data_IF_572217570725
#
_entry.id   IF_572217570725
#
_cell.length_a   1.000
_cell.length_b   1.000
_cell.length_c   1.000
_cell.angle_alpha   90.00
_cell.angle_beta   90.00
_cell.angle_gamma   90.00
#
_symmetry.space_group_name_H-M   'P 1'
#
loop_
_entity.id
_entity.type
_entity.pdbx_description
1 polymer ?
#
# COMPACT_ATOMS: atom_id res chain seq x y z
N UNK A 1 9.07 -16.19 13.97
CA UNK A 1 9.62 -17.71 13.65
C UNK A 1 9.90 -17.70 11.93
N UNK A 2 11.53 -18.33 11.49
CA UNK A 2 12.01 -18.03 9.93
C UNK A 2 12.31 -19.58 10.03
N UNK A 3 12.20 -20.09 9.01
CA UNK A 3 12.86 -21.62 8.65
C UNK A 3 13.73 -21.53 7.32
N UNK A 4 14.50 -21.77 7.11
CA UNK A 4 15.23 -21.81 5.33
C UNK A 4 14.61 -23.21 5.29
N UNK A 5 15.10 -23.19 3.73
CA UNK A 5 14.04 -24.36 2.90
C UNK A 5 15.75 -24.39 1.77
N UNK A 6 15.89 -25.50 1.54
CA UNK A 6 16.58 -25.88 -0.01
C UNK A 6 16.37 -26.54 -0.89
N UNK A 7 16.42 -25.90 -2.23
CA UNK A 7 16.15 -26.74 -3.50
C UNK A 7 17.40 -26.45 -4.59
N UNK A 8 17.58 -28.11 -4.61
CA UNK A 8 18.50 -28.79 -5.33
C UNK A 8 18.29 -29.14 -6.59
N UNK A 9 19.04 -29.31 -7.24
CA UNK A 9 18.84 -29.30 -8.90
C UNK A 9 19.41 -31.04 -9.28
N UNK A 10 18.80 -31.67 -9.01
CA UNK A 10 19.12 -33.22 -8.94
C UNK A 10 19.12 -33.58 -10.36
N UNK A 11 19.97 -33.76 -11.18
CA UNK A 11 19.65 -34.92 -12.32
C UNK A 11 18.91 -33.98 -13.26
N UNK A 12 18.49 -33.02 -13.32
CA UNK A 12 17.70 -32.53 -14.87
C UNK A 12 18.77 -31.71 -14.99
N UNK A 13 19.54 -31.37 -16.21
CA UNK A 13 20.05 -30.47 -17.34
C UNK A 13 18.60 -30.08 -17.62
N UNK A 14 17.48 -28.98 -17.71
CA UNK A 14 16.41 -28.61 -18.39
C UNK A 14 17.04 -27.46 -18.47
N UNK A 15 17.48 -26.72 -19.40
CA UNK A 15 17.62 -25.25 -19.95
C UNK A 15 15.82 -24.83 -19.35
N UNK A 16 16.33 -23.52 -19.32
CA UNK A 16 15.31 -22.97 -18.14
C UNK A 16 14.13 -23.02 -19.02
N UNK A 17 12.81 -23.76 -18.93
CA UNK A 17 11.90 -24.42 -19.61
C UNK A 17 10.75 -22.65 -18.96
N UNK A 18 10.89 -21.56 -18.44
CA UNK A 18 10.05 -20.60 -18.41
C UNK A 18 10.20 -19.41 -19.50
N UNK A 19 8.93 -20.16 -20.37
CA UNK A 19 8.37 -19.76 -21.41
C UNK A 19 7.81 -17.66 -20.79
N UNK A 20 8.80 -16.94 -21.22
CA UNK A 20 8.34 -16.05 -20.82
C UNK A 20 7.42 -15.53 -22.15
N UNK A 21 6.13 -15.34 -22.55
CA UNK A 21 5.08 -14.83 -23.47
C UNK A 21 4.76 -13.37 -23.46
N UNK A 22 5.64 -12.80 -22.73
CA UNK A 22 5.92 -11.41 -22.83
C UNK A 22 6.12 -10.07 -21.84
N UNK A 23 6.65 -9.16 -22.01
CA UNK A 23 7.20 -8.34 -20.99
C UNK A 23 6.51 -7.29 -20.70
N UNK A 24 6.43 -7.33 -19.27
CA UNK A 24 5.68 -5.45 -18.61
C UNK A 24 6.14 -5.41 -17.66
N UNK A 25 6.22 -3.54 -18.10
CA UNK A 25 7.61 -3.22 -17.59
C UNK A 25 6.96 -2.22 -16.49
N UNK A 26 6.59 -2.14 -15.40
CA UNK A 26 6.20 -1.03 -14.32
C UNK A 26 6.99 -0.40 -13.52
N UNK A 27 6.85 1.23 -13.79
CA UNK A 27 7.52 2.37 -12.67
C UNK A 27 7.10 2.17 -11.44
N UNK A 28 7.42 1.68 -10.30
CA UNK A 28 7.14 2.21 -9.02
C UNK A 28 8.07 2.58 -7.92
N UNK A 29 7.52 3.24 -7.02
CA UNK A 29 8.68 4.19 -5.92
C UNK A 29 7.82 4.20 -4.91
N UNK A 30 8.32 3.73 -3.69
CA UNK A 30 7.98 4.19 -2.03
C UNK A 30 8.26 5.77 -2.72
N UNK A 31 7.40 6.72 -1.86
CA UNK A 31 7.29 7.83 -1.76
C UNK A 31 6.85 8.28 0.01
N UNK A 32 7.35 9.14 0.27
CA UNK A 32 6.97 10.02 1.81
C UNK A 32 5.83 10.56 1.58
N UNK A 33 4.75 10.61 2.44
CA UNK A 33 3.61 11.39 2.18
C UNK A 33 2.80 11.35 3.90
N UNK A 34 2.02 12.67 4.06
CA UNK A 34 1.45 12.58 5.19
C UNK A 34 0.51 11.68 4.52
N UNK A 35 -0.40 11.33 5.61
CA UNK A 35 -1.14 9.62 5.22
C UNK A 35 -2.58 10.28 6.49
N UNK A 36 -3.71 10.70 6.40
CA UNK A 36 -4.62 10.14 7.02
C UNK A 36 -5.64 9.31 7.13
N UNK A 37 -5.37 8.80 8.07
CA UNK A 37 -6.34 7.84 8.54
C UNK A 37 -8.00 7.81 8.61
N UNK A 38 -8.55 9.03 9.12
CA UNK A 38 -9.57 9.50 8.91
C UNK A 38 -9.79 10.70 8.12
N UNK A 39 -9.65 11.38 7.23
CA UNK A 39 -10.15 12.28 6.76
C UNK A 39 -11.03 13.36 6.67
N UNK A 40 -12.07 12.57 7.03
CA UNK A 40 -13.28 13.40 7.84
C UNK A 40 -13.94 12.49 9.08
N UNK A 41 -14.22 13.28 9.76
CA UNK A 41 -15.04 12.70 10.96
C UNK A 41 -16.83 12.50 10.66
N UNK A 42 -17.30 12.83 9.61
CA UNK A 42 -18.90 13.26 9.59
C UNK A 42 -19.44 12.14 9.56
N UNK A 43 -18.66 10.88 9.32
CA UNK A 43 -19.58 9.55 9.48
C UNK A 43 -19.69 9.26 10.89
N UNK A 44 -18.22 9.10 11.87
CA UNK A 44 -17.84 8.80 12.57
C UNK A 44 -19.13 9.41 13.89
N UNK A 45 -19.10 10.73 13.45
CA UNK A 45 -19.98 11.57 14.65
C UNK A 45 -21.81 11.64 14.42
N UNK A 46 -21.86 10.99 12.80
CA UNK A 46 -23.35 10.66 12.61
C UNK A 46 -23.51 9.55 13.39
N UNK A 47 -22.79 8.32 13.09
CA UNK A 47 -22.24 6.94 14.27
C UNK A 47 -22.46 7.02 15.09
N UNK A 48 -22.09 8.08 16.20
CA UNK A 48 -21.92 8.00 18.30
C UNK A 48 -23.62 8.55 17.80
N UNK A 49 -23.62 9.74 17.15
CA UNK A 49 -24.99 10.84 17.50
C UNK A 49 -26.23 9.36 17.59
N UNK A 50 -26.39 8.46 16.38
CA UNK A 50 -26.87 7.43 16.31
C UNK A 50 -27.35 6.16 17.17
N UNK A 51 -26.31 6.54 18.09
CA UNK A 51 -25.93 5.30 19.24
C UNK A 51 -26.05 5.80 20.81
N UNK A 52 -26.24 7.27 20.70
CA UNK A 52 -26.71 8.39 21.84
C UNK A 52 -25.79 8.13 22.71
N UNK A 53 -24.18 8.13 22.11
CA UNK A 53 -23.03 8.40 22.70
C UNK A 53 -21.87 9.48 21.97
N UNK A 54 -21.42 9.70 23.53
CA UNK A 54 -20.48 10.96 23.50
C UNK A 54 -19.17 9.93 23.61
N UNK A 55 -17.97 9.32 23.10
CA UNK A 55 -17.05 8.86 23.36
C UNK A 55 -15.81 9.43 22.49
N UNK A 56 -14.84 9.70 23.22
CA UNK A 56 -13.65 10.08 22.98
C UNK A 56 -12.46 9.59 21.89
N UNK A 57 -12.04 9.42 20.95
CA UNK A 57 -11.78 8.43 20.19
C UNK A 57 -10.22 8.72 20.14
N UNK A 58 -9.71 7.42 21.25
CA UNK A 58 -7.84 7.26 21.28
C UNK A 58 -7.07 7.66 20.43
N UNK A 59 -7.64 6.79 18.84
CA UNK A 59 -7.02 6.77 18.20
C UNK A 59 -6.38 7.65 17.20
N UNK A 60 -7.79 8.44 17.26
CA UNK A 60 -7.91 10.18 16.26
C UNK A 60 -8.03 11.44 16.80
N UNK A 61 -7.94 10.94 17.90
CA UNK A 61 -8.17 12.51 18.86
C UNK A 61 -6.81 12.84 19.20
N UNK A 62 -6.22 14.49 18.73
CA UNK A 62 -4.87 14.82 19.08
C UNK A 62 -5.15 15.47 20.58
N UNK A 63 -4.84 15.41 21.59
CA UNK A 63 -4.26 15.15 22.70
C UNK A 63 -2.96 15.85 23.20
N UNK A 64 -1.99 16.25 24.36
CA UNK A 64 -0.94 16.21 24.78
C UNK A 64 0.15 15.74 24.19
N UNK A 65 -0.25 14.54 24.09
CA UNK A 65 1.21 13.38 23.99
C UNK A 65 0.81 12.17 22.55
N UNK A 66 -0.75 12.51 22.02
CA UNK A 66 -1.46 11.71 21.18
C UNK A 66 -1.42 12.79 19.44
N UNK A 67 -0.67 11.64 18.73
CA UNK A 67 -0.47 12.49 17.08
C UNK A 67 -1.80 12.72 16.05
N UNK A 68 -2.79 11.82 17.07
CA UNK A 68 -3.83 11.74 15.86
C UNK A 68 -4.25 11.19 14.84
N UNK A 69 -4.63 10.95 13.70
CA UNK A 69 -5.20 10.85 12.58
C UNK A 69 -3.81 10.64 11.46
N UNK A 70 -3.04 11.67 11.55
CA UNK A 70 -2.16 12.09 10.24
C UNK A 70 -0.60 11.52 11.36
N UNK A 71 -0.42 10.70 10.02
CA UNK A 71 1.16 10.04 9.98
C UNK A 71 2.06 10.30 8.63
N UNK A 72 3.49 10.43 8.42
CA UNK A 72 4.24 9.94 7.86
C UNK A 72 4.09 8.97 7.26
N UNK A 73 4.53 8.54 6.25
CA UNK A 73 4.32 7.14 6.10
C UNK A 73 5.06 7.08 4.86
N UNK A 74 5.64 5.95 4.44
CA UNK A 74 6.00 5.30 2.80
C UNK A 74 5.28 4.71 2.50
N UNK A 75 4.62 5.20 1.21
CA UNK A 75 3.57 4.23 0.20
C UNK A 75 4.08 4.34 -1.01
N UNK A 76 3.67 3.13 -2.09
CA UNK A 76 4.22 2.41 -3.37
C UNK A 76 3.10 3.44 -4.29
N UNK A 77 3.79 3.93 -5.05
CA UNK A 77 2.90 4.85 -5.69
C UNK A 77 4.04 4.49 -7.66
N UNK A 78 3.01 4.25 -8.39
CA UNK A 78 3.23 4.18 -10.02
C UNK A 78 3.57 5.40 -10.78
N UNK A 79 4.46 5.51 -11.83
CA UNK A 79 5.16 6.84 -11.97
C UNK A 79 4.53 6.21 -13.90
N UNK A 80 4.97 6.69 -14.69
CA UNK A 80 4.30 6.69 -16.30
C UNK A 80 6.20 6.53 -16.80
N UNK A 81 6.91 6.53 -16.26
CA UNK A 81 8.27 6.43 -17.02
C UNK A 81 9.65 5.97 -15.81
N UNK A 82 10.35 5.78 -16.13
CA UNK A 82 12.10 5.46 -16.12
C UNK A 82 12.05 6.90 -15.09
N UNK A 83 12.24 8.14 -15.40
CA UNK A 83 12.48 9.19 -14.67
C UNK A 83 11.55 9.41 -13.19
N UNK A 84 11.09 8.75 -13.54
CA UNK A 84 9.50 9.14 -12.16
C UNK A 84 9.29 10.47 -11.21
N UNK A 85 9.70 11.11 -12.45
CA UNK A 85 8.90 12.54 -12.64
C UNK A 85 7.19 12.94 -12.18
N UNK A 86 6.52 11.94 -13.15
CA UNK A 86 4.90 11.92 -13.19
C UNK A 86 4.58 10.90 -12.75
N UNK A 87 3.80 11.13 -11.59
CA UNK A 87 2.96 10.17 -10.84
C UNK A 87 1.77 9.77 -11.92
N UNK A 88 1.50 8.22 -12.16
CA UNK A 88 0.07 8.25 -12.47
C UNK A 88 -1.00 8.60 -11.90
N UNK A 89 -2.09 9.03 -12.11
CA UNK A 89 -3.30 9.55 -11.45
C UNK A 89 -4.64 8.47 -11.28
N UNK A 90 -4.51 8.46 -10.10
CA UNK A 90 -5.19 6.86 -9.70
C UNK A 90 -6.76 7.74 -10.63
N UNK A 91 -7.65 6.61 -11.05
CA UNK A 91 -8.98 6.36 -11.73
C UNK A 91 -10.01 6.82 -10.76
N UNK A 92 -11.27 6.98 -10.44
CA UNK A 92 -12.21 6.87 -9.95
C UNK A 92 -12.37 5.04 -9.17
N UNK A 93 -11.99 4.38 -10.13
CA UNK A 93 -12.13 2.66 -10.22
C UNK A 93 -11.17 2.54 -8.97
N UNK A 94 -10.04 3.14 -8.93
CA UNK A 94 -8.96 3.14 -8.11
C UNK A 94 -8.74 3.72 -7.11
N UNK A 95 -9.64 4.51 -6.20
CA UNK A 95 -9.79 5.24 -5.58
C UNK A 95 -9.75 4.69 -4.20
N UNK A 96 -10.48 3.60 -4.08
CA UNK A 96 -10.70 2.42 -2.91
C UNK A 96 -9.45 2.06 -2.58
N UNK A 97 -8.71 1.78 -3.50
CA UNK A 97 -7.11 1.30 -2.75
C UNK A 97 -6.57 2.34 -1.71
N UNK A 98 -6.72 3.48 -1.48
CA UNK A 98 -6.16 4.39 -0.07
C UNK A 98 -5.12 3.86 -0.39
N UNK A 99 -4.33 3.21 0.87
CA UNK A 99 -2.86 3.39 0.88
C UNK A 99 -2.18 2.10 -0.06
N UNK A 100 -2.64 1.45 -0.60
CA UNK A 100 -2.29 0.37 -1.42
C UNK A 100 -1.56 0.87 -2.59
N UNK A 101 -0.63 0.40 -3.20
CA UNK A 101 -0.05 0.69 -4.69
C UNK A 101 -1.25 0.05 -5.63
N UNK A 102 -1.28 0.68 -6.67
CA UNK A 102 -1.55 0.26 -7.65
C UNK A 102 -1.72 -1.42 -8.04
N UNK A 103 -3.05 -2.11 -7.93
CA UNK A 103 -3.02 -3.63 -8.25
C UNK A 103 -2.59 -4.28 -9.12
N UNK A 104 -2.23 -3.21 -10.76
CA UNK A 104 -1.33 -4.31 -11.60
C UNK A 104 -0.14 -4.05 -11.73
N UNK A 105 0.53 -3.85 -11.00
CA UNK A 105 2.39 -3.75 -10.33
C UNK A 105 2.27 -4.96 -10.07
N UNK A 106 3.03 -5.74 -9.89
CA UNK A 106 3.61 -7.25 -9.22
C UNK A 106 4.48 -7.08 -8.94
N UNK A 107 3.80 -6.53 -7.30
CA UNK A 107 4.47 -6.03 -5.98
C UNK A 107 5.05 -7.67 -5.76
N UNK A 108 5.58 -8.51 -6.28
CA UNK A 108 5.68 -9.79 -5.68
C UNK A 108 7.11 -9.43 -4.28
N UNK A 109 6.34 -9.29 -2.96
CA UNK A 109 6.88 -9.09 -2.04
C UNK A 109 7.64 -10.24 -1.97
N UNK A 110 9.05 -10.62 -2.71
CA UNK A 110 9.45 -10.78 -2.25
C UNK A 110 11.12 -10.64 -1.41
N UNK A 111 10.28 -10.20 -0.15
CA UNK A 111 11.06 -10.03 0.89
C UNK A 111 11.54 -11.23 1.11
N UNK A 112 13.09 -11.48 1.48
CA UNK A 112 14.39 -12.02 2.08
C UNK A 112 13.93 -13.39 2.69
#
# INVERSE_FOLDING_TARGET
>A
MKQKYTVNQCKQHSEDPTLYLGERTYYVAAVEVEWDYSPSRAWEKELHHLQEQNVSNVFLDKEEFYIGSKYKKAVYRQFTDSTFKVQVKRKDEDVHLGILGKVNSPILLALG
#
